data_IF_494863079951
#
_entry.id   IF_494863079951
#
_cell.length_a   1.000
_cell.length_b   1.000
_cell.length_c   1.000
_cell.angle_alpha   90.00
_cell.angle_beta   90.00
_cell.angle_gamma   90.00
#
_symmetry.space_group_name_H-M   'P 1'
#
loop_
_entity.id
_entity.type
_entity.pdbx_description
1 polymer ?
#
# COMPACT_ATOMS: atom_id res chain seq x y z
N UNK A 1 16.10 5.06 10.71
CA UNK A 1 14.73 5.17 9.65
C UNK A 1 13.86 5.03 10.95
N UNK A 2 12.47 5.24 11.50
CA UNK A 2 11.44 4.27 12.00
C UNK A 2 10.39 3.79 10.88
N UNK A 3 9.96 2.83 10.64
CA UNK A 3 9.02 1.75 9.45
C UNK A 3 7.80 1.65 10.65
N UNK A 4 6.85 2.10 10.36
CA UNK A 4 5.57 1.44 11.04
C UNK A 4 4.81 0.90 9.82
N UNK A 5 3.95 -0.64 10.00
CA UNK A 5 3.36 -1.58 9.09
C UNK A 5 2.13 -1.48 9.56
N UNK A 6 1.02 -1.68 9.30
CA UNK A 6 -0.68 -1.63 9.74
C UNK A 6 -0.49 -3.13 10.21
N UNK A 7 0.07 -4.33 9.60
CA UNK A 7 -0.14 -5.44 10.10
C UNK A 7 0.94 -6.03 9.43
N UNK A 8 1.53 -7.49 10.40
CA UNK A 8 1.94 -8.44 9.15
C UNK A 8 1.46 -9.35 9.18
N UNK A 9 0.41 -9.99 9.00
CA UNK A 9 -0.43 -11.01 8.82
C UNK A 9 0.29 -12.34 7.28
N UNK A 10 0.33 -11.09 6.53
CA UNK A 10 0.87 -11.72 5.34
C UNK A 10 2.29 -12.04 5.16
N UNK A 11 2.31 -12.75 4.83
CA UNK A 11 3.72 -13.64 3.91
C UNK A 11 4.54 -12.26 3.66
N UNK A 12 4.02 -11.41 2.68
CA UNK A 12 4.81 -10.29 1.87
C UNK A 12 5.32 -9.46 3.30
N UNK A 13 4.19 -9.30 4.07
CA UNK A 13 4.46 -8.03 5.40
C UNK A 13 5.51 -8.56 5.95
N UNK A 14 5.68 -10.01 6.50
CA UNK A 14 6.24 -10.86 7.46
C UNK A 14 7.71 -10.76 6.67
N UNK A 15 8.07 -10.93 5.15
CA UNK A 15 8.79 -10.87 4.83
C UNK A 15 9.66 -9.46 4.51
N UNK A 16 8.82 -8.18 4.17
CA UNK A 16 9.16 -6.92 4.51
C UNK A 16 9.68 -6.69 5.81
N UNK A 17 8.50 -6.91 6.58
CA UNK A 17 9.30 -6.34 7.94
C UNK A 17 10.84 -6.74 8.26
N UNK A 18 11.27 -8.23 7.93
CA UNK A 18 12.32 -8.98 7.81
C UNK A 18 13.22 -8.27 7.39
N UNK A 19 12.98 -7.78 6.07
CA UNK A 19 13.83 -7.23 5.16
C UNK A 19 14.44 -5.61 6.04
N UNK A 20 13.63 -4.92 6.32
CA UNK A 20 13.69 -3.90 7.10
C UNK A 20 14.75 -4.03 8.35
N UNK A 21 14.14 -5.06 8.99
CA UNK A 21 14.99 -5.35 10.51
C UNK A 21 16.40 -5.78 10.00
N UNK A 22 16.69 -6.77 9.05
CA UNK A 22 18.21 -6.98 8.17
C UNK A 22 18.99 -5.97 7.93
N UNK A 23 18.24 -4.51 7.50
CA UNK A 23 19.20 -3.59 7.10
C UNK A 23 19.25 -2.38 8.17
N UNK A 24 18.99 -3.15 9.96
CA UNK A 24 19.02 -2.41 10.71
C UNK A 24 18.32 -1.60 10.89
N UNK A 25 16.79 -1.34 10.31
CA UNK A 25 15.84 -0.36 11.05
C UNK A 25 14.93 -0.80 11.80
N UNK A 26 14.45 -0.05 12.69
CA UNK A 26 13.64 0.19 13.11
C UNK A 26 11.98 -0.18 13.04
N UNK A 27 11.22 -1.36 13.09
CA UNK A 27 9.67 -1.85 12.58
C UNK A 27 8.79 -2.08 13.74
N UNK A 28 8.05 -1.36 13.99
CA UNK A 28 6.70 -1.23 14.48
C UNK A 28 5.48 -1.59 13.84
N UNK A 29 4.29 -2.45 14.68
CA UNK A 29 3.31 -3.44 13.88
C UNK A 29 2.23 -2.67 15.30
N UNK A 30 1.19 -2.57 14.49
CA UNK A 30 -0.31 -2.88 15.32
C UNK A 30 -0.37 -1.65 16.80
N UNK A 31 -0.75 -2.04 17.46
CA UNK A 31 -0.87 -0.73 18.87
C UNK A 31 0.40 -0.77 19.54
N UNK A 32 1.57 -0.64 18.48
CA UNK A 32 2.59 0.18 19.16
C UNK A 32 2.59 1.58 18.44
N UNK A 33 2.01 1.91 17.70
CA UNK A 33 1.56 3.22 16.86
C UNK A 33 1.46 4.43 17.84
N UNK A 34 0.66 4.06 18.80
CA UNK A 34 0.34 5.12 20.04
C UNK A 34 1.31 5.52 21.00
N UNK A 35 2.44 4.78 21.31
CA UNK A 35 3.64 4.88 21.79
C UNK A 35 4.80 5.57 20.99
N UNK A 36 4.56 5.96 19.54
CA UNK A 36 6.02 6.05 18.68
C UNK A 36 6.10 7.40 18.97
N UNK A 37 7.25 7.70 19.10
CA UNK A 37 7.73 9.61 19.24
C UNK A 37 7.47 9.87 17.97
N UNK A 38 8.04 9.16 16.54
CA UNK A 38 8.39 9.51 15.34
C UNK A 38 8.36 8.40 13.93
N UNK A 39 7.79 8.73 13.22
CA UNK A 39 7.75 7.69 12.31
C UNK A 39 8.64 8.42 10.68
N UNK A 40 9.48 7.47 9.99
CA UNK A 40 10.15 7.99 9.03
C UNK A 40 8.94 7.42 7.62
N UNK A 41 8.68 6.38 7.82
CA UNK A 41 7.83 5.66 6.85
C UNK A 41 6.12 4.81 7.39
N UNK A 42 5.65 4.97 6.76
CA UNK A 42 4.06 4.46 6.83
C UNK A 42 3.77 3.30 6.17
N UNK A 43 3.76 2.28 6.65
CA UNK A 43 2.96 1.11 5.16
C UNK A 43 1.66 0.46 5.60
N UNK A 44 0.65 1.13 5.16
CA UNK A 44 -0.67 -0.01 5.09
C UNK A 44 -0.71 -1.05 4.46
N UNK A 45 -0.40 -2.36 4.97
CA UNK A 45 0.07 -3.54 4.49
C UNK A 45 -1.45 -4.70 4.18
N UNK A 46 -2.46 -4.00 4.56
CA UNK A 46 -3.50 -4.78 4.27
C UNK A 46 -4.01 -5.19 3.24
N UNK A 47 -4.12 -6.43 2.73
CA UNK A 47 -4.55 -6.97 1.76
C UNK A 47 -5.35 -8.32 1.85
N UNK A 48 -6.61 -8.12 1.99
CA UNK A 48 -7.31 -9.31 2.25
C UNK A 48 -8.18 -9.36 1.50
N UNK A 49 -8.18 -11.16 0.99
CA UNK A 49 -9.17 -11.24 0.15
C UNK A 49 -10.00 -12.40 0.91
N UNK A 50 -11.29 -11.54 1.15
CA UNK A 50 -12.58 -12.48 2.21
C UNK A 50 -13.17 -13.95 1.29
N UNK A 51 -13.13 -14.74 2.15
CA UNK A 51 -13.88 -16.23 1.61
C UNK A 51 -15.00 -15.51 1.34
N UNK A 52 -15.49 -16.44 0.40
CA UNK A 52 -16.78 -16.18 -0.09
C UNK A 52 -17.01 -14.41 -1.25
N UNK A 53 -16.31 -13.96 -1.68
CA UNK A 53 -15.74 -13.01 -2.52
C UNK A 53 -15.43 -13.80 -4.11
N UNK A 54 -16.11 -14.61 -4.10
CA UNK A 54 -15.60 -15.23 -5.78
C UNK A 54 -16.92 -15.21 -6.48
N UNK A 55 -18.24 -14.70 -6.24
CA UNK A 55 -19.50 -14.89 -7.03
C UNK A 55 -19.11 -13.61 -8.04
N UNK A 56 -19.79 -14.33 -9.08
CA UNK A 56 -20.17 -13.13 -10.65
C UNK A 56 -21.68 -12.34 -9.65
N UNK A 57 -21.83 -11.80 -10.88
CA UNK A 57 -22.77 -10.90 -11.37
C UNK A 57 -24.05 -11.87 -11.40
N UNK A 58 -24.03 -12.93 -12.01
CA UNK A 58 -25.23 -14.08 -12.36
C UNK A 58 -25.42 -14.84 -11.50
N UNK A 59 -24.18 -15.09 -9.97
CA UNK A 59 -24.35 -15.86 -9.08
C UNK A 59 -25.18 -14.76 -8.00
N UNK A 60 -25.36 -13.47 -8.08
CA UNK A 60 -26.28 -12.71 -7.69
C UNK A 60 -24.32 -11.79 -6.44
N UNK A 61 -24.29 -10.74 -6.00
CA UNK A 61 -23.53 -9.93 -5.37
C UNK A 61 -23.78 -9.90 -3.92
N UNK A 62 -23.02 -10.44 -2.97
CA UNK A 62 -23.51 -10.38 -1.45
C UNK A 62 -22.73 -9.09 -1.00
N UNK A 63 -23.49 -8.07 -0.99
CA UNK A 63 -23.39 -6.61 -0.21
C UNK A 63 -22.57 -6.94 0.96
N UNK A 64 -22.82 -7.86 2.08
CA UNK A 64 -22.11 -8.17 3.12
C UNK A 64 -20.38 -8.20 2.78
N UNK A 65 -20.11 -8.99 1.74
CA UNK A 65 -18.96 -9.55 2.03
C UNK A 65 -18.39 -8.39 1.12
N UNK A 66 -18.82 -7.67 0.13
CA UNK A 66 -18.29 -6.08 -0.18
C UNK A 66 -17.89 -5.15 0.56
N UNK A 67 -18.86 -5.17 1.41
CA UNK A 67 -18.61 -4.28 2.53
C UNK A 67 -17.81 -4.70 3.42
N UNK A 68 -17.48 -5.52 4.17
CA UNK A 68 -16.52 -6.11 4.84
C UNK A 68 -15.32 -5.39 4.17
N UNK A 69 -15.14 -6.14 2.63
CA UNK A 69 -13.62 -6.25 2.28
C UNK A 69 -13.43 -4.77 1.63
N UNK A 70 -14.38 -3.30 2.12
CA UNK A 70 -14.53 -2.01 2.03
C UNK A 70 -13.59 -1.76 3.11
N UNK A 71 -14.21 -1.98 4.42
CA UNK A 71 -13.67 -1.81 5.89
C UNK A 71 -12.26 -2.34 5.88
N UNK A 72 -12.12 -3.57 5.51
CA UNK A 72 -10.56 -4.13 5.79
C UNK A 72 -9.47 -3.39 4.59
N UNK A 73 -10.34 -3.08 3.17
CA UNK A 73 -9.07 -2.78 2.87
C UNK A 73 -9.18 -1.07 2.39
N UNK A 74 -10.25 -0.44 2.29
CA UNK A 74 -10.03 0.81 2.17
C UNK A 74 -10.45 1.53 3.70
N UNK A 75 -11.27 1.88 4.47
CA UNK A 75 -11.41 2.17 5.87
C UNK A 75 -9.59 2.48 6.68
N UNK A 76 -10.12 0.72 7.46
CA UNK A 76 -8.88 0.78 8.11
C UNK A 76 -7.58 1.32 7.66
N UNK A 77 -6.88 1.31 6.63
CA UNK A 77 -5.71 1.41 5.97
C UNK A 77 -5.67 3.25 6.30
N UNK A 78 -7.02 3.86 5.55
CA UNK A 78 -6.86 5.72 6.40
C UNK A 78 -7.11 6.09 7.31
N UNK A 79 -8.01 5.19 8.26
CA UNK A 79 -7.90 5.40 9.85
C UNK A 79 -6.74 4.84 10.22
N UNK A 80 -5.70 4.09 10.01
CA UNK A 80 -4.70 3.91 10.70
C UNK A 80 -3.62 4.88 10.50
N UNK A 81 -3.36 5.55 9.00
CA UNK A 81 -2.79 6.64 8.49
C UNK A 81 -2.88 8.30 9.12
N UNK A 82 -4.33 8.45 9.02
CA UNK A 82 -5.08 9.02 10.25
C UNK A 82 -4.32 9.64 11.41
N UNK A 83 -4.61 8.21 12.30
CA UNK A 83 -3.87 8.07 13.68
C UNK A 83 -2.23 8.52 13.67
N UNK A 84 -1.31 7.65 12.49
CA UNK A 84 -0.35 7.96 12.16
C UNK A 84 0.35 9.35 12.13
N UNK A 85 -0.29 10.68 11.47
CA UNK A 85 -0.22 11.95 11.24
C UNK A 85 0.99 12.40 12.37
N UNK A 86 0.29 12.53 13.33
CA UNK A 86 1.02 13.08 14.33
C UNK A 86 2.42 12.58 14.54
N UNK A 87 2.53 11.33 14.55
CA UNK A 87 3.67 10.44 14.61
C UNK A 87 4.77 10.97 13.24
N UNK A 88 4.33 10.99 12.15
CA UNK A 88 4.62 11.10 10.86
C UNK A 88 5.24 12.46 10.51
N UNK A 89 4.42 13.98 11.20
CA UNK A 89 5.20 15.08 10.97
C UNK A 89 6.10 14.95 12.03
N UNK A 90 6.51 14.50 13.20
CA UNK A 90 7.84 14.16 14.13
C UNK A 90 8.97 13.70 13.06
N UNK A 91 8.29 12.57 12.00
CA UNK A 91 10.01 11.63 11.45
C UNK A 91 10.54 12.46 10.71
N UNK A 92 11.09 12.40 9.91
CA UNK A 92 12.02 12.82 8.68
C UNK A 92 11.82 12.49 7.58
N UNK A 93 10.89 11.18 7.50
CA UNK A 93 10.95 10.66 6.00
C UNK A 93 9.63 11.18 5.64
N UNK A 94 8.60 11.46 6.26
CA UNK A 94 6.97 11.73 5.68
C UNK A 94 6.81 10.82 4.53
N UNK A 95 7.01 9.43 4.67
CA UNK A 95 6.64 8.53 3.37
C UNK A 95 5.63 7.94 3.54
N UNK A 96 4.91 7.73 2.60
CA UNK A 96 3.73 6.97 2.79
C UNK A 96 3.48 6.15 1.90
N UNK A 97 3.20 4.45 2.04
CA UNK A 97 3.05 3.61 0.52
C UNK A 97 1.61 2.64 1.19
N UNK A 98 0.87 2.46 0.50
CA UNK A 98 -0.53 1.65 0.22
C UNK A 98 0.14 0.36 -0.41
N UNK A 99 0.00 -1.02 0.46
CA UNK A 99 -0.67 -1.84 -0.67
C UNK A 99 -1.92 -2.10 -0.97
N UNK A 100 -1.90 -2.24 -2.72
CA UNK A 100 -3.04 -2.50 -3.33
C UNK A 100 -2.48 -3.65 -4.60
N UNK A 101 -3.14 -3.71 -5.50
CA UNK A 101 -3.16 -4.29 -6.89
C UNK A 101 -3.16 -3.73 -7.92
N UNK A 102 -1.88 -3.79 -9.03
CA UNK A 102 -2.01 -3.53 -9.82
C UNK A 102 -3.36 -3.74 -11.16
N UNK A 103 -3.71 -5.48 -11.01
CA UNK A 103 -5.01 -5.51 -11.81
C UNK A 103 -6.45 -5.31 -11.21
N UNK A 104 -6.18 -5.10 -9.63
CA UNK A 104 -7.47 -4.33 -9.02
C UNK A 104 -7.88 -3.11 -8.90
N UNK A 105 -6.86 -2.29 -8.94
CA UNK A 105 -7.19 -1.15 -9.15
C UNK A 105 -7.24 0.05 -10.32
N UNK A 106 -6.57 -1.10 -11.44
CA UNK A 106 -6.66 -0.29 -12.63
C UNK A 106 -8.10 -0.70 -13.33
N UNK A 107 -8.83 -0.07 -14.24
CA UNK A 107 -10.36 -0.02 -14.46
C UNK A 107 -9.73 -0.96 -15.75
N UNK A 108 -8.62 -0.12 -16.69
CA UNK A 108 -8.37 -0.30 -17.95
C UNK A 108 -7.76 -2.31 -17.99
N UNK A 109 -7.24 -2.42 -17.12
CA UNK A 109 -6.19 -3.50 -17.46
C UNK A 109 -7.13 -5.02 -16.64
N UNK A 110 -8.28 -4.42 -15.82
CA UNK A 110 -8.37 -5.62 -15.13
C UNK A 110 -8.99 -6.55 -15.87
N UNK A 111 -8.96 -7.94 -15.63
CA UNK A 111 -9.97 -8.90 -16.66
C UNK A 111 -10.69 -10.11 -15.52
N UNK A 112 -10.92 -9.43 -14.35
CA UNK A 112 -11.49 -10.37 -13.07
C UNK A 112 -13.20 -10.46 -13.87
N UNK A 113 -13.30 -11.57 -13.46
CA UNK A 113 -14.75 -11.62 -13.26
C UNK A 113 -15.66 -12.00 -12.05
N UNK A 114 -15.14 -12.00 -11.27
CA UNK A 114 -15.49 -11.98 -9.91
C UNK A 114 -14.19 -11.35 -9.16
N UNK A 115 -14.67 -11.55 -7.76
CA UNK A 115 -13.90 -11.07 -6.41
C UNK A 115 -14.17 -8.96 -6.56
N UNK A 116 -15.70 -9.04 -6.46
CA UNK A 116 -16.07 -7.64 -6.61
C UNK A 116 -15.53 -6.90 -5.34
N UNK A 117 -15.91 -7.51 -3.90
CA UNK A 117 -15.22 -6.86 -2.94
C UNK A 117 -13.94 -6.54 -2.89
N UNK A 118 -13.11 -7.30 -3.66
CA UNK A 118 -11.90 -6.94 -3.04
C UNK A 118 -11.38 -5.86 -4.20
N UNK A 119 -11.95 -6.09 -5.62
CA UNK A 119 -11.52 -5.69 -6.69
C UNK A 119 -12.09 -3.47 -6.36
N UNK A 120 -13.36 -3.55 -5.70
CA UNK A 120 -13.87 -2.44 -5.68
C UNK A 120 -12.99 -1.50 -4.41
N UNK A 121 -12.73 -2.38 -3.48
CA UNK A 121 -11.97 -1.62 -2.03
C UNK A 121 -10.67 -1.09 -2.31
N UNK A 122 -9.89 -2.31 -3.44
CA UNK A 122 -8.46 -1.40 -3.99
C UNK A 122 -8.56 -0.77 -4.84
N UNK A 123 -9.76 -0.40 -5.31
CA UNK A 123 -9.74 0.85 -6.74
C UNK A 123 -9.87 1.82 -5.75
N UNK A 124 -10.50 1.73 -4.75
CA UNK A 124 -11.34 3.07 -3.78
C UNK A 124 -9.98 3.52 -3.21
N UNK A 125 -9.10 2.44 -2.34
CA UNK A 125 -8.28 2.79 -1.68
C UNK A 125 -6.92 3.30 -2.87
N UNK A 126 -7.41 3.28 -3.90
CA UNK A 126 -5.91 4.01 -4.91
C UNK A 126 -6.38 5.58 -4.79
N UNK A 127 -7.97 5.40 -5.25
CA UNK A 127 -8.47 7.18 -5.02
C UNK A 127 -8.46 7.58 -3.72
N UNK A 128 -8.59 6.79 -2.83
CA UNK A 128 -8.33 7.42 -1.13
C UNK A 128 -6.64 8.30 -1.01
N UNK A 129 -6.16 7.03 -1.33
CA UNK A 129 -4.50 7.24 -1.46
C UNK A 129 -4.32 8.90 -2.47
N UNK A 130 -4.96 9.22 -3.46
CA UNK A 130 -4.77 10.45 -4.26
C UNK A 130 -4.90 11.62 -3.62
N UNK A 131 -6.33 11.21 -3.14
CA UNK A 131 -7.14 12.42 -2.04
C UNK A 131 -6.27 12.75 -0.72
N UNK A 132 -5.29 11.87 -0.28
CA UNK A 132 -4.18 11.82 0.84
C UNK A 132 -3.40 12.69 0.28
N UNK A 133 -2.93 11.86 -0.52
CA UNK A 133 -1.63 12.86 -1.85
C UNK A 133 -1.43 14.10 -1.85
N UNK A 134 -2.98 14.62 -2.52
CA UNK A 134 -2.73 16.30 -2.94
C UNK A 134 -3.08 16.76 -1.91
N UNK A 135 -3.70 16.46 -0.85
CA UNK A 135 -3.75 16.98 0.39
C UNK A 135 -2.61 17.16 1.32
N UNK A 136 -1.39 16.38 1.23
CA UNK A 136 -0.71 16.01 2.40
C UNK A 136 1.08 16.62 1.66
N UNK A 137 0.83 16.44 0.07
CA UNK A 137 1.99 16.50 -1.01
C UNK A 137 2.75 17.79 -0.53
N UNK A 138 1.92 18.80 -0.39
CA UNK A 138 2.46 20.31 -0.21
C UNK A 138 3.26 20.35 1.46
N UNK A 139 3.02 19.14 2.39
CA UNK A 139 3.72 19.62 3.90
C UNK A 139 4.57 18.97 3.66
N UNK A 140 5.20 18.25 2.12
CA UNK A 140 6.64 17.49 2.18
C UNK A 140 6.33 16.06 2.10
N UNK A 141 5.49 15.70 2.59
CA UNK A 141 4.53 13.88 2.53
C UNK A 141 4.70 13.43 1.08
N UNK A 142 5.28 12.13 0.93
CA UNK A 142 5.67 11.42 -0.68
C UNK A 142 4.98 9.90 -0.37
N UNK A 143 3.65 9.86 -1.14
CA UNK A 143 2.95 8.59 -1.56
C UNK A 143 3.30 7.79 -2.64
N UNK A 144 3.28 6.52 -1.95
CA UNK A 144 3.22 5.25 -3.70
C UNK A 144 1.95 4.56 -2.90
N UNK A 145 2.00 3.64 -4.16
CA UNK A 145 0.89 2.51 -4.39
C UNK A 145 2.03 1.15 -4.55
N UNK A 146 2.36 0.39 -3.91
CA UNK A 146 2.48 -1.17 -4.44
C UNK A 146 1.75 -2.06 -4.28
N UNK A 147 1.76 -2.96 -5.71
CA UNK A 147 1.41 -4.54 -5.53
C UNK A 147 2.84 -5.22 -5.31
N UNK A 148 2.22 -5.63 -4.69
CA UNK A 148 3.25 -6.87 -4.34
C UNK A 148 3.15 -8.25 -5.35
N UNK A 149 2.43 -8.20 -6.06
CA UNK A 149 2.06 -9.34 -7.02
C UNK A 149 1.95 -10.79 -6.53
N UNK A 150 1.13 -11.29 -5.43
CA UNK A 150 0.75 -12.37 -4.63
C UNK A 150 0.35 -13.65 -5.76
N UNK A 151 1.47 -14.48 -5.65
CA UNK A 151 0.96 -15.80 -6.53
C UNK A 151 1.78 -15.71 -7.65
N UNK A 152 2.35 -14.68 -7.77
CA UNK A 152 3.60 -14.53 -9.29
C UNK A 152 4.76 -14.55 -9.10
N UNK A 153 4.86 -13.76 -7.55
CA UNK A 153 6.58 -13.68 -7.69
C UNK A 153 6.60 -14.02 -5.98
N UNK A 154 7.86 -14.49 -5.98
CA UNK A 154 7.50 -15.08 -3.52
C UNK A 154 7.28 -13.63 -3.06
N UNK A 155 7.04 -13.79 -2.23
CA UNK A 155 7.27 -13.03 -0.89
C UNK A 155 7.80 -11.92 -0.36
N UNK A 156 9.53 -13.07 -0.61
CA UNK A 156 10.89 -12.70 -0.81
C UNK A 156 10.92 -11.25 -1.77
N UNK A 157 10.89 -11.64 -2.98
CA UNK A 157 11.34 -10.90 -4.20
C UNK A 157 10.26 -9.82 -3.75
N UNK A 158 9.15 -9.77 -3.88
CA UNK A 158 8.40 -8.72 -3.46
C UNK A 158 8.60 -7.81 -2.26
N UNK A 159 8.99 -8.26 -1.25
CA UNK A 159 9.49 -7.56 0.18
C UNK A 159 11.37 -6.85 -0.29
N UNK A 160 12.14 -7.46 -1.07
CA UNK A 160 13.30 -7.13 -1.76
C UNK A 160 13.00 -5.44 -2.76
N UNK A 161 11.72 -5.87 -3.65
CA UNK A 161 11.54 -4.73 -4.53
C UNK A 161 11.09 -3.44 -4.04
N UNK A 162 10.26 -3.95 -2.63
CA UNK A 162 9.20 -2.57 -1.96
C UNK A 162 10.44 -2.25 -1.08
N UNK A 163 11.66 -3.13 -0.76
CA UNK A 163 12.66 -1.83 0.00
C UNK A 163 13.37 -1.09 -0.75
N UNK A 164 13.71 -1.66 -1.57
CA UNK A 164 14.07 -0.80 -2.68
C UNK A 164 13.51 0.43 -2.95
N UNK A 165 12.09 0.31 -3.52
CA UNK A 165 11.41 1.44 -3.55
C UNK A 165 11.14 2.37 -2.77
N UNK A 166 10.86 1.68 -1.22
CA UNK A 166 10.72 2.74 0.09
C UNK A 166 11.61 3.45 0.44
N UNK A 167 13.24 3.08 -0.05
CA UNK A 167 14.07 3.42 0.88
C UNK A 167 15.16 4.66 0.00
N UNK A 168 14.31 4.52 -1.21
CA UNK A 168 15.20 5.37 -2.06
C UNK A 168 14.97 6.92 -1.95
N UNK A 169 15.70 7.56 -1.69
CA UNK A 169 15.79 9.20 -1.84
C UNK A 169 15.57 9.78 -2.84
N UNK A 170 15.07 9.27 -3.96
CA UNK A 170 14.82 9.92 -5.31
C UNK A 170 14.55 8.70 -6.10
N UNK A 171 12.98 8.30 -6.24
CA UNK A 171 13.14 7.50 -7.53
C UNK A 171 13.53 7.99 -8.88
N UNK A 172 14.19 7.13 -9.77
CA UNK A 172 14.32 8.14 -10.73
C UNK A 172 12.93 7.07 -11.69
N UNK A 173 12.60 8.05 -12.97
CA UNK A 173 12.10 7.79 -13.66
C UNK A 173 12.87 7.95 -14.79
N UNK A 174 13.09 6.58 -15.48
CA UNK A 174 13.61 6.67 -17.07
C UNK A 174 13.31 7.18 -18.15
N UNK A 175 12.00 7.81 -17.99
CA UNK A 175 10.94 7.94 -19.16
C UNK A 175 11.19 9.73 -18.85
N UNK A 176 11.33 9.98 -17.82
CA UNK A 176 10.97 11.73 -17.20
C UNK A 176 12.13 11.79 -16.51
N UNK A 177 13.24 12.09 -16.79
CA UNK A 177 14.56 12.16 -15.65
C UNK A 177 14.40 13.37 -14.94
N UNK A 178 13.56 14.46 -14.73
CA UNK A 178 13.19 15.52 -14.04
C UNK A 178 12.50 15.16 -13.08
N UNK A 179 11.38 14.07 -12.89
CA UNK A 179 10.36 13.40 -12.34
C UNK A 179 10.64 12.15 -11.56
N UNK A 180 10.88 12.16 -10.11
CA UNK A 180 10.50 10.97 -9.18
C UNK A 180 9.12 11.06 -8.82
N UNK A 181 9.45 10.01 -8.79
CA UNK A 181 8.17 8.87 -8.09
C UNK A 181 7.35 9.19 -7.20
N UNK A 182 8.31 9.67 -6.05
CA UNK A 182 7.62 10.95 -5.19
C UNK A 182 6.63 12.18 -5.85
N UNK A 183 7.05 12.76 -6.89
CA UNK A 183 6.15 14.17 -7.51
C UNK A 183 4.81 13.55 -7.86
N UNK A 184 4.67 11.86 -8.42
CA UNK A 184 4.00 11.92 -9.65
C UNK A 184 2.85 10.94 -9.08
N UNK A 185 3.21 10.39 -7.90
CA UNK A 185 2.34 9.88 -7.17
C UNK A 185 1.84 8.18 -7.80
N UNK A 186 2.84 7.33 -8.25
CA UNK A 186 2.65 6.33 -8.72
C UNK A 186 2.05 4.84 -8.15
N UNK A 187 1.71 3.88 -8.85
CA UNK A 187 1.51 2.59 -8.78
C UNK A 187 2.67 1.86 -9.18
N UNK A 188 3.72 1.20 -8.61
CA UNK A 188 4.51 -0.08 -9.17
C UNK A 188 4.31 -1.46 -8.34
N UNK A 189 4.46 -2.10 -9.36
CA UNK A 189 4.85 -3.35 -8.85
C UNK A 189 5.99 -4.08 -8.66
N UNK A 190 5.97 -5.75 -8.25
CA UNK A 190 7.41 -6.20 -7.43
C UNK A 190 8.68 -6.41 -8.44
N UNK A 191 8.01 -6.28 -9.88
CA UNK A 191 8.64 -6.21 -10.74
C UNK A 191 9.37 -5.22 -11.27
N UNK A 192 8.93 -3.85 -10.55
CA UNK A 192 9.12 -2.36 -10.99
C UNK A 192 8.36 -1.97 -12.48
N UNK A 193 7.45 -2.53 -12.38
CA UNK A 193 6.67 -1.80 -13.74
C UNK A 193 5.43 -0.78 -13.12
N UNK A 194 5.12 0.36 -13.98
CA UNK A 194 3.90 1.22 -13.66
C UNK A 194 2.63 0.82 -14.07
N UNK A 195 1.87 0.90 -13.58
CA UNK A 195 0.45 0.13 -13.80
C UNK A 195 -0.49 1.70 -13.77
N UNK A 196 -0.79 1.76 -14.92
CA UNK A 196 -1.94 3.16 -15.38
C UNK A 196 -3.33 2.88 -14.31
N UNK A 197 -4.17 3.78 -13.72
CA UNK A 197 -4.80 3.82 -13.10
C UNK A 197 -5.74 5.33 -13.46
#
# INVERSE_FOLDING_TARGET
MIVYLTRDTTDFARELRARFLAEGRSVYTGDALAALPAIDLFLATQDERLAGDDFTVLDGVDPEIVMRAVEENLCAPILALEAALPALDRGTGKRVCFVTSGEAASVNWSRQTRGYGYAMSKAALSQAARICYNRLYPEGYTFRLFDPLVGRVSPRQAADAAYEILTRSRAYDPDNPGRTDEARFVLRDALGREWPW
#
